data_IF_531945852725
#
_entry.id   IF_531945852725
#
_cell.length_a   1.000
_cell.length_b   1.000
_cell.length_c   1.000
_cell.angle_alpha   90.00
_cell.angle_beta   90.00
_cell.angle_gamma   90.00
#
_symmetry.space_group_name_H-M   'P 1'
#
loop_
_entity.id
_entity.type
_entity.pdbx_description
1 polymer ?
#
# COMPACT_ATOMS: atom_id res chain seq x y z
N UNK A 1 17.42 -3.35 -10.20
CA UNK A 1 17.52 -4.23 -9.76
C UNK A 1 15.59 -4.79 -10.30
N UNK A 2 15.85 -5.95 -11.01
CA UNK A 2 14.34 -6.14 -11.88
C UNK A 2 13.92 -7.24 -10.10
N UNK A 3 12.31 -6.92 -10.43
CA UNK A 3 12.01 -8.05 -8.86
C UNK A 3 11.11 -9.50 -10.07
N UNK A 4 11.77 -10.29 -9.99
CA UNK A 4 10.87 -11.35 -11.11
C UNK A 4 9.74 -11.80 -10.27
N UNK A 5 8.27 -11.97 -11.62
CA UNK A 5 7.20 -11.81 -10.89
C UNK A 5 7.25 -12.91 -10.65
N UNK A 6 7.76 -14.18 -10.85
CA UNK A 6 7.49 -15.65 -9.55
C UNK A 6 8.49 -15.78 -8.65
N UNK A 7 9.27 -14.59 -8.44
CA UNK A 7 10.34 -14.51 -7.09
C UNK A 7 9.87 -13.99 -5.90
N UNK A 8 10.37 -14.84 -4.77
CA UNK A 8 9.65 -14.72 -3.60
C UNK A 8 8.89 -13.23 -3.49
N UNK A 9 7.86 -13.58 -3.44
CA UNK A 9 6.90 -12.78 -2.57
C UNK A 9 7.48 -11.65 -1.69
N UNK A 10 7.37 -9.88 -2.18
CA UNK A 10 8.02 -9.31 -1.42
C UNK A 10 7.16 -9.18 -0.36
N UNK A 11 7.12 -9.63 1.06
CA UNK A 11 6.57 -9.80 2.31
C UNK A 11 5.76 -8.44 2.91
N UNK A 12 6.62 -6.66 2.40
CA UNK A 12 6.61 -6.07 2.80
C UNK A 12 5.59 -5.06 1.82
N UNK A 13 5.57 -3.25 1.89
CA UNK A 13 4.73 -2.70 1.65
C UNK A 13 5.70 -2.14 0.40
N UNK A 14 5.32 -2.39 -0.63
CA UNK A 14 5.94 -2.13 -2.15
C UNK A 14 6.25 -0.64 -2.28
N UNK A 15 5.78 0.49 -1.38
CA UNK A 15 6.16 1.83 -1.83
C UNK A 15 5.06 2.98 -0.86
N UNK A 16 6.49 4.12 -0.06
CA UNK A 16 5.78 4.96 0.44
C UNK A 16 6.43 6.28 -0.10
N UNK A 17 5.65 7.22 0.12
CA UNK A 17 6.10 8.51 -1.24
C UNK A 17 5.59 9.56 -0.18
N UNK A 18 6.28 10.54 0.12
CA UNK A 18 6.06 11.96 0.64
C UNK A 18 6.23 12.66 -0.48
N UNK A 19 5.39 13.69 -0.43
CA UNK A 19 5.16 15.06 -1.20
C UNK A 19 4.96 15.94 -0.15
N UNK A 20 5.60 16.93 0.84
CA UNK A 20 5.11 17.49 1.80
C UNK A 20 4.17 18.74 1.11
N UNK A 21 4.30 18.89 -0.22
CA UNK A 21 3.35 19.77 -0.75
C UNK A 21 1.69 19.07 -1.26
N UNK A 22 1.97 17.77 -0.97
CA UNK A 22 0.94 17.12 -1.87
C UNK A 22 -0.28 16.64 -0.98
N UNK A 23 -1.55 17.02 -1.35
CA UNK A 23 -2.98 16.48 -0.54
C UNK A 23 -3.73 15.39 -0.82
N UNK A 24 -3.34 14.12 -0.10
CA UNK A 24 -2.56 13.97 1.10
C UNK A 24 -1.21 13.81 0.85
N UNK A 25 -0.36 14.18 2.15
CA UNK A 25 0.91 14.44 1.61
C UNK A 25 1.78 13.11 1.29
N UNK A 26 0.95 12.00 2.13
CA UNK A 26 1.64 10.60 2.25
C UNK A 26 0.84 9.74 0.98
N UNK A 27 1.76 9.01 0.11
CA UNK A 27 0.79 7.97 -0.33
C UNK A 27 1.72 6.38 -0.25
N UNK A 28 0.75 5.34 0.72
CA UNK A 28 0.88 4.40 0.58
C UNK A 28 0.27 2.97 -0.92
N UNK A 29 1.54 2.23 -1.44
CA UNK A 29 1.28 1.86 -2.82
C UNK A 29 1.53 0.53 -2.78
N UNK A 30 0.46 -0.45 -3.33
CA UNK A 30 1.16 -1.48 -3.57
C UNK A 30 0.33 -2.11 -4.93
N UNK A 31 1.63 -2.93 -5.76
CA UNK A 31 1.45 -3.32 -7.21
C UNK A 31 1.04 -4.34 -7.07
N UNK A 32 0.18 -4.54 -8.42
CA UNK A 32 -0.32 -5.74 -8.60
C UNK A 32 -0.69 -6.32 -10.41
N UNK A 33 0.32 -7.41 -10.86
CA UNK A 33 0.42 -7.89 -11.77
C UNK A 33 -0.37 -8.89 -12.05
N UNK A 34 -0.92 -8.26 -13.63
CA UNK A 34 -1.90 -9.62 -14.30
C UNK A 34 -3.16 -9.84 -13.26
N UNK A 35 -3.97 -10.72 -12.89
CA UNK A 35 -4.44 -11.42 -12.16
C UNK A 35 -4.83 -11.62 -10.46
N UNK A 36 -3.47 -10.95 -9.89
CA UNK A 36 -3.23 -11.25 -8.58
C UNK A 36 -3.86 -9.93 -7.59
N UNK A 37 -4.15 -10.17 -6.97
CA UNK A 37 -5.47 -9.75 -5.81
C UNK A 37 -4.34 -9.17 -4.32
N UNK A 38 -5.12 -8.24 -3.76
CA UNK A 38 -4.05 -8.12 -2.63
C UNK A 38 -5.46 -9.20 -1.21
N UNK A 39 -3.77 -10.40 -0.88
CA UNK A 39 -4.05 -11.28 -0.20
C UNK A 39 -4.60 -10.81 1.70
N UNK A 40 -5.23 -12.04 2.21
CA UNK A 40 -5.31 -11.72 3.44
C UNK A 40 -4.19 -13.16 4.45
N UNK A 41 -3.85 -12.37 5.40
CA UNK A 41 -3.38 -13.26 6.73
C UNK A 41 -4.35 -14.24 7.22
N UNK A 42 -4.22 -14.82 7.48
CA UNK A 42 -4.87 -16.28 7.85
C UNK A 42 -4.94 -16.05 9.60
N UNK A 43 -5.92 -15.88 10.59
CA UNK A 43 -6.03 -16.00 11.82
C UNK A 43 -5.09 -14.94 12.45
N UNK A 44 -5.38 -13.67 12.43
CA UNK A 44 -6.78 -13.40 11.96
C UNK A 44 -6.79 -12.66 10.36
N UNK A 45 -8.11 -12.19 10.49
CA UNK A 45 -8.25 -12.48 8.76
C UNK A 45 -7.82 -11.18 8.38
N UNK A 46 -7.01 -10.35 7.97
CA UNK A 46 -6.16 -9.57 7.65
C UNK A 46 -6.14 -9.01 6.55
N UNK A 47 -6.77 -7.73 5.67
CA UNK A 47 -6.98 -8.00 4.65
C UNK A 47 -5.33 -6.87 4.20
N UNK A 48 -4.52 -7.29 3.15
CA UNK A 48 -3.00 -6.75 2.48
C UNK A 48 -3.74 -4.91 2.51
N UNK A 49 -2.99 -4.44 2.62
CA UNK A 49 -3.39 -2.54 2.87
C UNK A 49 -4.35 -2.07 3.15
N UNK A 50 -4.59 -2.99 4.32
CA UNK A 50 -5.82 -1.96 5.82
C UNK A 50 -5.06 -1.73 6.33
N UNK A 51 -5.44 -0.70 7.30
CA UNK A 51 -4.54 0.45 8.27
C UNK A 51 -4.20 -0.58 9.40
N UNK A 52 -4.27 -1.92 9.84
CA UNK A 52 -3.93 -2.61 10.86
C UNK A 52 -2.51 -3.60 9.90
N UNK A 53 -2.96 -4.03 8.53
CA UNK A 53 -1.55 -4.43 7.72
C UNK A 53 -0.33 -3.87 7.35
N UNK A 54 -1.02 -2.26 7.46
CA UNK A 54 0.23 -1.65 6.80
C UNK A 54 0.92 -1.33 8.46
N UNK A 55 0.20 -1.15 9.04
CA UNK A 55 0.55 -0.55 11.07
C UNK A 55 1.78 -1.56 11.01
N UNK A 56 1.17 -3.09 10.81
CA UNK A 56 2.56 -4.02 10.99
C UNK A 56 3.80 -3.72 10.30
N UNK A 57 3.30 -3.37 9.36
CA UNK A 57 4.63 -3.62 8.22
C UNK A 57 5.42 -2.11 7.74
N UNK A 58 4.77 -1.00 8.42
CA UNK A 58 5.44 0.39 7.95
C UNK A 58 6.53 0.45 8.33
N UNK A 59 6.80 0.70 9.87
CA UNK A 59 8.26 0.45 10.49
C UNK A 59 9.90 0.14 9.68
N UNK A 60 9.15 -1.04 8.91
CA UNK A 60 10.17 -1.89 8.04
C UNK A 60 10.26 -1.22 7.07
N UNK A 61 8.91 -0.83 6.57
CA UNK A 61 9.39 -0.03 5.46
C UNK A 61 9.85 1.46 5.09
N UNK A 62 9.85 1.98 6.00
CA UNK A 62 10.33 3.35 6.00
C UNK A 62 11.28 3.68 7.66
N UNK A 63 11.39 2.82 8.38
CA UNK A 63 12.32 3.18 9.33
C UNK A 63 11.96 3.97 10.62
N UNK A 64 12.37 4.06 11.62
CA UNK A 64 11.67 4.31 12.54
C UNK A 64 11.72 5.51 13.06
N UNK A 65 12.22 6.67 12.63
CA UNK A 65 11.98 8.07 12.33
C UNK A 65 10.79 8.53 11.56
N UNK A 66 10.58 8.23 10.64
CA UNK A 66 9.01 8.42 9.90
C UNK A 66 8.05 7.56 10.39
N UNK A 67 8.36 6.25 10.72
CA UNK A 67 7.06 5.97 11.11
C UNK A 67 5.98 6.16 11.91
N UNK A 68 6.14 7.30 12.90
CA UNK A 68 5.48 8.20 13.89
C UNK A 68 5.01 9.36 13.12
N UNK A 69 5.11 9.90 12.27
CA UNK A 69 5.02 10.94 11.43
C UNK A 69 3.70 10.46 10.57
N UNK A 70 4.09 9.34 9.81
CA UNK A 70 3.36 8.31 8.92
C UNK A 70 1.87 7.69 9.50
N UNK A 71 2.32 7.88 10.66
CA UNK A 71 1.11 6.89 11.41
C UNK A 71 0.00 8.12 12.20
N UNK A 72 0.72 9.29 12.11
CA UNK A 72 -0.04 10.50 12.95
C UNK A 72 -1.12 10.99 11.54
N UNK A 73 -0.45 10.67 10.69
CA UNK A 73 -0.81 11.23 9.10
C UNK A 73 -2.11 10.07 8.86
N UNK A 74 -1.83 8.71 8.93
CA UNK A 74 -2.83 7.98 9.00
C UNK A 74 -3.93 8.28 9.81
N UNK A 75 -4.01 8.88 10.88
CA UNK A 75 -4.84 8.70 12.09
C UNK A 75 -5.70 10.32 11.87
N UNK A 76 -5.41 10.99 11.38
CA UNK A 76 -5.47 12.48 10.59
C UNK A 76 -6.08 12.47 9.29
N UNK A 77 -5.93 11.14 8.38
CA UNK A 77 -6.92 11.05 7.02
C UNK A 77 -6.04 11.46 6.05
N UNK A 78 -4.55 12.01 6.76
CA UNK A 78 -3.71 12.57 5.64
C UNK A 78 -2.78 11.65 5.04
N UNK A 79 -3.32 10.57 4.80
CA UNK A 79 -2.60 9.58 3.66
C UNK A 79 -3.58 9.00 2.48
N UNK A 80 -2.90 9.12 1.54
CA UNK A 80 -3.61 8.41 0.59
C UNK A 80 -3.60 6.64 0.40
N UNK A 81 -4.00 5.82 -0.21
CA UNK A 81 -4.09 4.43 0.01
C UNK A 81 -4.09 3.96 -1.66
N UNK A 82 -3.20 3.51 -2.53
CA UNK A 82 -3.49 3.19 -3.92
C UNK A 82 -3.30 1.85 -3.99
N UNK A 83 -3.63 1.39 -5.02
CA UNK A 83 -3.67 -0.16 -5.75
C UNK A 83 -3.32 -0.08 -7.11
N UNK A 84 -2.22 0.14 -7.36
CA UNK A 84 -1.76 -0.40 -8.83
C UNK A 84 -1.63 -1.37 -9.49
N UNK A 85 -2.85 -1.29 -10.95
CA UNK A 85 -3.52 -2.84 -11.16
C UNK A 85 -1.95 -2.65 -12.65
N UNK A 86 -1.01 -3.54 -12.69
CA UNK A 86 -0.56 -3.51 -14.00
C UNK A 86 -1.27 -4.99 -15.02
N UNK A 87 -1.53 -4.69 -15.94
CA UNK A 87 -1.96 -5.87 -16.68
C UNK A 87 -1.44 -6.45 -17.62
N UNK A 88 -1.53 -7.27 -18.12
CA UNK A 88 -1.04 -8.26 -18.80
C UNK A 88 -0.30 -8.15 -19.58
N UNK A 89 -0.80 -6.81 -20.56
CA UNK A 89 -0.75 -5.84 -22.51
C UNK A 89 0.14 -4.75 -21.21
N UNK A 90 0.17 -4.55 -20.05
CA UNK A 90 0.49 -3.21 -20.09
C UNK A 90 0.38 -1.67 -19.36
N UNK A 91 -1.26 -2.21 -19.51
CA UNK A 91 -2.16 -1.34 -19.28
C UNK A 91 -1.88 -1.00 -17.50
N UNK A 92 -2.15 0.49 -17.22
CA UNK A 92 -2.68 0.28 -15.77
C UNK A 92 -3.57 1.17 -15.08
N UNK A 93 -4.04 0.82 -14.22
CA UNK A 93 -5.53 0.90 -13.01
C UNK A 93 -4.54 1.42 -12.01
N UNK A 94 -4.59 2.88 -11.47
CA UNK A 94 -4.70 3.03 -10.12
C UNK A 94 -6.00 3.06 -9.63
N UNK A 95 -6.43 2.23 -8.00
CA UNK A 95 -7.46 2.51 -7.34
C UNK A 95 -7.58 3.13 -6.18
N UNK A 96 -7.42 3.94 -6.06
CA UNK A 96 -7.65 5.12 -4.29
C UNK A 96 -8.19 3.84 -3.80
N UNK A 97 -7.71 3.45 -2.60
CA UNK A 97 -8.46 2.56 -1.27
C UNK A 97 -8.74 3.34 0.32
N UNK A 98 -9.79 2.97 0.53
CA UNK A 98 -10.19 3.16 2.04
C UNK A 98 -9.59 2.41 3.52
N UNK A 99 -9.33 3.32 4.33
CA UNK A 99 -8.58 2.45 5.13
C UNK A 99 -8.47 1.16 5.84
N UNK A 100 -9.68 0.58 5.16
CA UNK A 100 -9.88 -1.07 5.35
C UNK A 100 -9.70 -1.65 3.60
N UNK A 101 -8.48 -1.13 2.67
CA UNK A 101 -8.33 -1.89 1.66
C UNK A 101 -9.45 -1.95 0.69
N UNK A 102 -10.59 -1.04 0.58
CA UNK A 102 -11.55 -1.32 -0.77
C UNK A 102 -11.50 -0.20 -1.35
N UNK A 103 -11.62 -0.58 -2.79
CA UNK A 103 -11.51 0.37 -3.51
C UNK A 103 -12.81 1.37 -3.15
N UNK A 104 -12.66 2.80 -3.01
CA UNK A 104 -13.02 3.83 -3.51
C UNK A 104 -13.70 3.90 -4.79
N UNK A 105 -14.80 4.10 -4.99
CA UNK A 105 -15.53 4.91 -6.60
C UNK A 105 -15.60 6.61 -6.32
N UNK A 106 -15.42 7.00 -7.33
CA UNK A 106 -15.77 8.62 -7.89
C UNK A 106 -17.04 8.58 -7.39
#
# INVERSE_FOLDING_TARGET
MTTEIDGATHHGIDGVYHNPNGHPPYIIAEAKYGSARLSYLKNPEIKQMSREWIGDRLKDAVGGRNFEEIVTAMDSGDVGYQLVKVRKNGDIMINNLDKKANIIRP
#
